data_IF_631485915359
#
_entry.id   IF_631485915359
#
_cell.length_a   1.000
_cell.length_b   1.000
_cell.length_c   1.000
_cell.angle_alpha   90.00
_cell.angle_beta   90.00
_cell.angle_gamma   90.00
#
_symmetry.space_group_name_H-M   'P 1'
#
loop_
_entity.id
_entity.type
_entity.pdbx_description
1 polymer ?
#
# COMPACT_ATOMS: atom_id res chain seq x y z
N UNK A 1 35.39 -53.17 18.33
CA UNK A 1 35.47 -51.70 18.36
C UNK A 1 34.69 -50.93 17.46
N UNK A 2 33.58 -50.55 18.53
CA UNK A 2 32.24 -50.10 17.48
C UNK A 2 32.30 -48.84 17.73
N UNK A 3 32.04 -48.10 16.67
CA UNK A 3 31.98 -46.87 16.13
C UNK A 3 30.17 -46.13 16.72
N UNK A 4 30.58 -45.01 17.06
CA UNK A 4 28.95 -44.65 18.20
C UNK A 4 28.36 -44.12 16.69
N UNK A 5 26.68 -44.84 16.90
CA UNK A 5 26.04 -43.80 15.64
C UNK A 5 25.42 -42.61 15.67
N UNK A 6 25.75 -41.75 14.92
CA UNK A 6 24.83 -40.41 14.80
C UNK A 6 23.87 -40.43 15.05
N UNK A 7 22.68 -39.97 16.48
CA UNK A 7 21.55 -39.59 16.34
C UNK A 7 21.11 -38.06 15.75
N UNK A 8 20.74 -38.51 14.46
CA UNK A 8 19.46 -37.32 14.09
C UNK A 8 18.68 -36.83 15.12
N UNK A 9 18.75 -35.22 15.62
CA UNK A 9 18.33 -34.64 16.42
C UNK A 9 16.87 -34.22 14.91
N UNK A 10 15.58 -34.47 15.69
CA UNK A 10 14.43 -33.85 14.44
C UNK A 10 15.08 -32.63 14.07
N UNK A 11 14.60 -31.94 13.24
CA UNK A 11 14.22 -30.86 12.67
C UNK A 11 13.54 -29.66 13.93
N UNK A 12 14.09 -28.85 14.18
CA UNK A 12 13.07 -27.39 15.30
C UNK A 12 12.52 -26.77 13.88
N UNK A 13 11.27 -26.88 13.86
CA UNK A 13 10.57 -26.19 12.90
C UNK A 13 10.60 -24.26 13.13
N UNK A 14 10.33 -23.80 12.35
CA UNK A 14 11.42 -22.60 12.20
C UNK A 14 9.62 -22.04 13.33
N UNK A 15 9.94 -21.16 14.09
CA UNK A 15 9.39 -20.23 14.41
C UNK A 15 8.92 -19.15 13.62
N UNK A 16 7.32 -19.54 12.98
CA UNK A 16 6.69 -18.17 12.42
C UNK A 16 6.76 -16.98 13.05
N UNK A 17 7.72 -16.42 12.93
CA UNK A 17 7.12 -14.68 13.61
C UNK A 17 6.30 -13.89 13.03
N UNK A 18 4.36 -14.10 13.37
CA UNK A 18 3.57 -13.98 13.07
C UNK A 18 4.10 -12.12 12.89
N UNK A 19 4.48 -11.60 11.74
CA UNK A 19 4.31 -10.23 10.97
C UNK A 19 2.83 -9.95 11.51
N UNK A 20 2.26 -9.20 12.09
CA UNK A 20 1.32 -7.92 12.14
C UNK A 20 0.62 -7.41 11.11
N UNK A 21 1.29 -7.54 9.92
CA UNK A 21 0.38 -7.38 8.70
C UNK A 21 -0.44 -8.07 8.23
N UNK A 22 -1.71 -7.43 8.51
CA UNK A 22 -2.96 -8.11 7.92
C UNK A 22 -2.82 -7.96 6.10
N UNK A 23 -2.19 -9.17 6.43
CA UNK A 23 -2.27 -9.69 4.66
C UNK A 23 -3.65 -9.47 3.92
N UNK A 24 -3.15 -8.47 2.89
CA UNK A 24 -4.50 -8.23 1.64
C UNK A 24 -4.87 -9.61 1.58
N UNK A 25 -6.07 -9.71 0.95
CA UNK A 25 -6.06 -11.42 0.42
C UNK A 25 -5.90 -11.29 -0.83
N UNK A 26 -5.13 -11.92 -1.33
CA UNK A 26 -4.96 -12.06 -2.51
C UNK A 26 -5.79 -11.64 -3.64
N UNK A 27 -7.33 -12.64 -3.40
CA UNK A 27 -8.12 -12.93 -4.30
C UNK A 27 -8.91 -11.43 -4.38
N UNK A 28 -8.69 -10.21 -3.86
CA UNK A 28 -9.49 -9.24 -4.26
C UNK A 28 -8.33 -8.37 -4.69
N UNK A 29 -7.39 -8.82 -5.04
CA UNK A 29 -6.12 -7.94 -6.26
C UNK A 29 -6.44 -8.16 -7.69
N UNK A 30 -6.53 -6.70 -7.93
CA UNK A 30 -6.97 -6.84 -9.98
C UNK A 30 -5.35 -7.76 -10.57
N UNK A 31 -6.07 -8.32 -11.54
CA UNK A 31 -5.34 -9.19 -12.34
C UNK A 31 -4.94 -9.14 -13.36
N UNK A 32 -5.67 -8.01 -14.23
CA UNK A 32 -5.21 -7.39 -14.89
C UNK A 32 -5.11 -5.51 -15.12
N UNK A 33 -4.89 -5.07 -16.27
CA UNK A 33 -5.11 -3.63 -16.36
C UNK A 33 -6.76 -3.16 -16.60
N UNK A 34 -7.69 -4.42 -17.41
CA UNK A 34 -8.95 -4.00 -16.97
C UNK A 34 -9.80 -4.32 -15.98
N UNK A 35 -9.12 -4.82 -14.86
CA UNK A 35 -9.57 -5.27 -13.70
C UNK A 35 -9.21 -4.00 -12.62
N UNK A 36 -8.74 -3.12 -13.28
CA UNK A 36 -7.46 -2.38 -12.33
C UNK A 36 -8.48 -0.77 -12.13
N UNK A 37 -9.29 -0.52 -11.37
CA UNK A 37 -10.02 0.50 -10.96
C UNK A 37 -9.55 1.89 -10.69
N UNK A 38 -9.94 3.17 -11.36
CA UNK A 38 -9.11 4.52 -11.13
C UNK A 38 -8.03 4.36 -11.97
N UNK A 39 -7.07 5.55 -11.43
CA UNK A 39 -5.87 6.10 -11.67
C UNK A 39 -6.11 6.06 -13.41
N UNK A 40 -7.20 6.32 -14.15
CA UNK A 40 -7.22 6.06 -15.17
C UNK A 40 -6.18 6.54 -16.43
N UNK A 41 -5.76 7.74 -16.50
CA UNK A 41 -4.11 8.11 -16.93
C UNK A 41 -3.19 7.58 -16.72
N UNK A 42 -3.00 7.04 -15.74
CA UNK A 42 -1.21 6.18 -14.87
C UNK A 42 -1.30 4.69 -16.01
N UNK A 43 -3.03 4.66 -15.92
CA UNK A 43 -3.40 2.45 -16.21
C UNK A 43 -3.40 2.65 -17.73
N UNK A 44 -3.81 3.75 -18.60
CA UNK A 44 -4.21 4.68 -19.60
C UNK A 44 -2.18 3.80 -20.41
N UNK A 45 -1.29 4.85 -19.84
CA UNK A 45 -0.16 5.28 -20.15
C UNK A 45 0.58 3.53 -20.23
N UNK A 46 0.55 2.72 -18.29
CA UNK A 46 1.21 1.60 -18.59
C UNK A 46 0.71 0.74 -19.49
N UNK A 47 -1.03 0.56 -19.96
CA UNK A 47 -0.86 -0.13 -20.75
C UNK A 47 -0.14 -0.18 -21.96
N UNK A 48 -0.27 1.21 -22.74
CA UNK A 48 0.41 1.43 -23.84
C UNK A 48 1.68 0.72 -23.80
N UNK A 49 2.66 1.49 -22.85
CA UNK A 49 4.19 0.76 -22.71
C UNK A 49 4.39 -0.27 -22.48
N UNK A 50 3.58 -1.45 -21.82
CA UNK A 50 3.83 -2.73 -21.84
C UNK A 50 3.30 -3.07 -23.36
N UNK A 51 2.40 -3.21 -23.94
CA UNK A 51 1.84 -3.47 -24.90
C UNK A 51 3.08 -3.12 -26.03
N UNK A 52 3.65 -1.79 -26.04
CA UNK A 52 4.95 -1.77 -26.78
C UNK A 52 5.95 -2.47 -26.41
N UNK A 53 6.18 -2.73 -25.55
CA UNK A 53 7.45 -3.38 -25.23
C UNK A 53 7.26 -5.14 -25.47
N UNK A 54 6.30 -5.49 -25.09
CA UNK A 54 6.04 -7.01 -25.74
C UNK A 54 5.99 -6.55 -26.94
N UNK A 55 5.31 -6.10 -28.10
CA UNK A 55 5.25 -6.26 -29.53
C UNK A 55 6.48 -5.98 -30.24
N UNK A 56 7.67 -5.17 -29.49
CA UNK A 56 8.72 -4.18 -29.51
C UNK A 56 9.97 -5.54 -29.77
N UNK A 57 9.31 -6.08 -28.36
CA UNK A 57 10.59 -7.45 -27.57
C UNK A 57 11.62 -6.60 -26.82
N UNK A 58 11.42 -5.72 -26.27
CA UNK A 58 12.22 -4.94 -25.52
C UNK A 58 12.09 -4.83 -23.87
N UNK A 59 12.88 -4.64 -23.76
CA UNK A 59 12.74 -4.47 -21.98
C UNK A 59 11.50 -3.11 -21.23
N UNK A 60 10.87 -2.65 -21.01
CA UNK A 60 10.04 -2.42 -20.32
C UNK A 60 10.92 -1.56 -19.14
N UNK A 61 11.03 -0.14 -19.27
CA UNK A 61 11.67 1.29 -18.60
C UNK A 61 11.62 0.67 -17.02
N UNK A 62 12.42 1.00 -16.02
CA UNK A 62 11.97 0.72 -14.81
C UNK A 62 11.41 2.08 -14.86
N UNK A 63 10.16 2.12 -13.28
CA UNK A 63 9.23 2.80 -13.00
C UNK A 63 9.42 3.08 -11.00
N UNK A 64 9.04 3.86 -11.23
CA UNK A 64 9.09 4.87 -9.38
C UNK A 64 7.40 4.93 -9.41
N UNK A 65 6.53 4.46 -8.66
CA UNK A 65 5.54 4.44 -7.94
C UNK A 65 5.45 5.44 -6.91
N UNK A 66 4.84 6.52 -7.22
CA UNK A 66 5.04 7.57 -5.68
C UNK A 66 3.84 7.93 -5.34
N UNK A 67 3.30 8.11 -3.74
CA UNK A 67 1.88 8.12 -3.39
C UNK A 67 1.32 7.64 -1.79
N UNK A 68 0.55 8.02 -1.69
CA UNK A 68 -0.22 7.58 -0.20
C UNK A 68 -0.01 6.20 0.08
N UNK A 69 0.18 5.41 0.74
CA UNK A 69 0.05 4.31 1.51
C UNK A 69 -1.18 3.92 1.28
N UNK A 70 -1.50 2.34 0.51
CA UNK A 70 -2.68 1.71 0.39
C UNK A 70 -3.07 1.73 -0.99
N UNK A 71 -2.94 2.68 -1.82
CA UNK A 71 -3.70 3.20 -2.76
C UNK A 71 -3.42 2.19 -4.10
N UNK A 72 -2.58 1.02 -4.19
CA UNK A 72 -2.75 -0.11 -4.61
C UNK A 72 -1.62 -0.24 -5.49
N UNK A 73 0.04 0.22 -5.25
CA UNK A 73 1.19 0.41 -5.94
C UNK A 73 1.76 -1.02 -6.51
N UNK A 74 1.75 -1.93 -5.14
CA UNK A 74 2.04 -3.62 -4.66
C UNK A 74 1.23 -4.28 -5.58
N UNK A 75 -0.45 -3.93 -5.94
CA UNK A 75 -1.36 -4.63 -6.91
C UNK A 75 -0.67 -4.27 -8.23
N UNK A 76 -0.69 -2.58 -8.45
CA UNK A 76 -0.32 -2.27 -10.04
C UNK A 76 0.93 -2.81 -10.69
N UNK A 77 2.14 -3.35 -9.74
CA UNK A 77 3.08 -4.50 -10.31
C UNK A 77 2.92 -5.92 -10.49
N UNK A 78 2.06 -6.26 -9.59
CA UNK A 78 1.14 -7.75 -10.04
C UNK A 78 0.84 -7.78 -11.23
N UNK A 79 0.20 -6.66 -11.35
CA UNK A 79 -1.00 -6.48 -13.13
C UNK A 79 0.21 -6.54 -14.05
N UNK A 80 1.25 -5.55 -14.12
CA UNK A 80 2.57 -5.35 -15.13
C UNK A 80 3.06 -6.42 -15.34
N UNK A 81 3.32 -7.17 -14.24
CA UNK A 81 4.12 -8.75 -14.00
C UNK A 81 3.23 -9.24 -15.18
N UNK A 82 2.05 -9.71 -14.77
CA UNK A 82 1.05 -10.64 -15.18
C UNK A 82 1.08 -10.31 -16.84
N UNK A 83 0.93 -9.01 -16.73
CA UNK A 83 0.34 -8.54 -18.20
C UNK A 83 2.26 -8.58 -19.67
N UNK A 84 3.19 -8.49 -18.59
CA UNK A 84 4.83 -9.26 -19.12
C UNK A 84 4.61 -10.40 -19.49
N UNK A 85 4.54 -11.34 -18.84
CA UNK A 85 4.61 -12.40 -18.13
C UNK A 85 5.59 -12.93 -17.75
N UNK A 86 5.99 -12.11 -16.95
CA UNK A 86 7.52 -12.46 -16.00
C UNK A 86 7.06 -12.57 -14.76
N UNK A 87 7.59 -13.35 -13.84
CA UNK A 87 7.81 -13.42 -12.29
C UNK A 87 7.89 -11.95 -11.76
N UNK A 88 6.95 -12.34 -11.05
CA UNK A 88 6.79 -10.69 -9.85
C UNK A 88 7.70 -10.96 -8.52
N UNK A 89 8.93 -10.81 -8.60
CA UNK A 89 9.56 -10.86 -7.42
C UNK A 89 8.90 -9.96 -6.21
N UNK A 90 8.89 -9.37 -4.53
CA UNK A 90 8.46 -8.68 -4.31
C UNK A 90 9.43 -8.73 -3.19
N UNK A 91 9.63 -7.07 -2.72
CA UNK A 91 10.36 -7.03 -1.39
C UNK A 91 10.02 -5.49 -0.97
N UNK A 92 10.86 -5.24 0.08
CA UNK A 92 10.95 -4.34 0.57
C UNK A 92 12.14 -3.45 1.01
N UNK A 93 12.55 -2.12 0.60
CA UNK A 93 13.52 -1.11 1.53
C UNK A 93 13.87 -1.74 2.84
N UNK A 94 13.20 -1.58 3.78
CA UNK A 94 13.75 -1.99 5.61
C UNK A 94 13.99 -3.42 5.84
N UNK A 95 13.38 -4.28 4.75
CA UNK A 95 14.05 -5.56 4.41
C UNK A 95 14.92 -6.12 4.15
N UNK A 96 15.84 -5.04 3.59
CA UNK A 96 17.38 -5.56 2.47
C UNK A 96 18.02 -4.22 3.87
N UNK A 97 18.86 -5.42 4.75
CA UNK A 97 19.78 -4.72 5.88
C UNK A 97 21.24 -4.16 4.71
N UNK A 98 21.93 -4.80 3.81
CA UNK A 98 23.10 -5.15 3.46
C UNK A 98 22.80 -4.86 2.25
N UNK A 99 23.97 -4.17 1.56
CA UNK A 99 23.78 -4.99 -0.32
C UNK A 99 24.30 -5.98 -0.44
N UNK A 100 24.87 -6.89 0.00
CA UNK A 100 25.07 -8.12 -0.58
C UNK A 100 23.43 -8.92 -0.45
N UNK A 101 22.54 -8.72 0.56
CA UNK A 101 20.93 -9.42 0.44
C UNK A 101 20.46 -8.62 -0.95
N UNK A 102 20.60 -7.52 -1.39
CA UNK A 102 19.74 -6.78 -2.63
C UNK A 102 20.96 -7.78 -3.87
N UNK A 103 22.11 -7.98 -3.28
CA UNK A 103 22.85 -8.09 -5.34
C UNK A 103 22.58 -9.78 -4.83
N UNK A 104 22.21 -10.62 -4.20
CA UNK A 104 21.95 -12.34 -4.05
C UNK A 104 20.54 -12.25 -4.27
N UNK A 105 19.64 -11.06 -4.07
CA UNK A 105 18.18 -10.91 -4.85
C UNK A 105 18.06 -10.93 -6.33
N UNK A 106 19.05 -9.71 -6.62
CA UNK A 106 19.10 -9.61 -8.31
C UNK A 106 19.85 -10.67 -9.07
N UNK A 107 20.74 -11.45 -8.19
CA UNK A 107 20.91 -12.75 -9.09
C UNK A 107 20.21 -14.00 -9.37
N UNK A 108 19.23 -13.16 -8.15
CA UNK A 108 18.00 -14.34 -8.99
C UNK A 108 16.76 -14.40 -9.65
N UNK A 109 16.83 -12.87 -10.01
CA UNK A 109 16.06 -12.72 -11.14
C UNK A 109 16.20 -13.55 -12.97
N UNK A 110 15.30 -13.97 -13.54
CA UNK A 110 15.33 -14.51 -14.72
C UNK A 110 15.15 -12.75 -16.22
N UNK A 111 15.28 -14.03 -17.60
CA UNK A 111 14.75 -12.82 -18.18
C UNK A 111 13.50 -12.46 -18.06
N UNK A 112 13.29 -11.31 -18.42
CA UNK A 112 11.67 -10.24 -18.09
C UNK A 112 10.89 -9.91 -17.09
N UNK A 113 12.15 -10.83 -15.61
CA UNK A 113 11.33 -10.64 -14.82
C UNK A 113 11.07 -9.42 -14.09
N UNK A 114 9.95 -8.86 -12.83
CA UNK A 114 9.88 -7.84 -12.71
C UNK A 114 10.22 -8.03 -11.06
N UNK A 115 10.90 -7.05 -10.44
CA UNK A 115 11.66 -6.36 -9.73
C UNK A 115 10.58 -5.87 -8.69
N UNK A 116 9.55 -5.56 -7.56
CA UNK A 116 8.91 -4.55 -7.25
C UNK A 116 9.61 -4.62 -5.72
N UNK A 117 10.37 -3.42 -5.16
CA UNK A 117 10.49 -2.60 -4.75
C UNK A 117 10.05 -1.39 -3.78
N UNK A 118 9.11 -2.39 -2.27
CA UNK A 118 8.68 -0.87 -1.63
C UNK A 118 9.17 -0.42 -1.00
N UNK A 119 9.17 0.73 -0.56
CA UNK A 119 9.24 2.03 0.63
C UNK A 119 11.28 2.55 0.39
N UNK A 120 10.85 2.55 -1.34
CA UNK A 120 12.42 2.58 -1.97
C UNK A 120 13.43 4.00 -1.16
N UNK A 121 12.65 5.21 -0.55
CA UNK A 121 13.02 6.04 0.17
C UNK A 121 13.83 5.40 1.92
N UNK A 122 13.52 4.04 2.31
CA UNK A 122 14.20 3.54 3.64
C UNK A 122 15.49 3.09 3.13
N UNK A 123 15.81 3.10 1.45
CA UNK A 123 17.52 2.72 1.43
C UNK A 123 18.27 3.32 1.87
N UNK A 124 19.54 2.66 2.53
CA UNK A 124 20.56 3.31 3.19
C UNK A 124 21.40 3.61 1.75
N UNK A 125 22.05 4.47 1.63
CA UNK A 125 22.79 4.92 0.65
C UNK A 125 23.42 4.14 -0.09
N UNK A 126 24.64 2.97 0.66
CA UNK A 126 25.40 2.02 -0.01
C UNK A 126 24.39 1.06 -0.39
N UNK A 127 23.03 1.18 0.01
CA UNK A 127 22.39 -0.52 -0.57
C UNK A 127 21.69 0.68 -2.49
N UNK A 128 21.39 1.68 -2.39
CA UNK A 128 21.03 2.11 -3.41
C UNK A 128 22.06 2.42 -4.72
N UNK A 129 23.32 2.33 -3.99
CA UNK A 129 24.20 2.41 -4.87
C UNK A 129 24.68 0.53 -5.95
N UNK A 130 24.21 -0.41 -5.36
CA UNK A 130 24.22 -1.20 -6.57
C UNK A 130 22.76 -1.44 -7.43
N UNK A 131 21.45 -0.41 -6.89
CA UNK A 131 20.92 -0.53 -7.75
C UNK A 131 21.01 0.07 -8.97
N UNK A 132 22.46 1.33 -9.02
CA UNK A 132 22.56 1.88 -10.05
C UNK A 132 23.17 1.39 -10.96
N UNK A 133 23.71 0.49 -10.21
CA UNK A 133 24.83 -0.37 -11.48
C UNK A 133 23.79 -1.80 -12.19
N UNK A 134 22.63 -2.11 -10.83
CA UNK A 134 21.78 -2.75 -11.88
C UNK A 134 21.00 -2.35 -12.90
N UNK A 135 20.49 -1.28 -13.14
CA UNK A 135 19.77 -0.61 -13.73
C UNK A 135 20.10 -0.46 -15.03
N UNK A 136 21.36 0.68 -14.81
CA UNK A 136 21.69 0.92 -16.36
C UNK A 136 22.88 -0.35 -16.89
N UNK A 137 23.76 -0.64 -16.14
CA UNK A 137 24.32 -2.07 -16.67
C UNK A 137 23.86 -2.93 -16.66
N UNK A 138 22.93 -3.58 -16.06
CA UNK A 138 22.62 -4.97 -15.84
C UNK A 138 23.99 -5.67 -15.22
N UNK A 139 24.52 -5.12 -13.91
CA UNK A 139 25.64 -5.51 -13.38
C UNK A 139 25.49 -5.44 -12.04
N UNK A 140 25.95 -6.31 -11.30
CA UNK A 140 26.31 -6.22 -9.78
C UNK A 140 27.74 -7.02 -9.30
N UNK A 141 28.09 -6.83 -8.99
CA UNK A 141 29.71 -6.34 -8.12
C UNK A 141 29.65 -7.06 -6.67
N UNK A 142 29.89 -8.34 -6.68
CA UNK A 142 29.83 -9.59 -5.23
C UNK A 142 31.56 -9.39 -5.11
N UNK A 143 31.97 -8.98 -3.71
CA UNK A 143 33.03 -9.62 -3.00
C UNK A 143 32.94 -11.47 -3.22
N UNK A 144 34.32 -11.84 -3.44
CA UNK A 144 34.40 -12.85 -3.05
C UNK A 144 35.86 -12.92 -2.73
N UNK A 145 36.18 -12.99 -1.31
CA UNK A 145 37.36 -13.02 -0.64
C UNK A 145 38.30 -11.85 -0.99
N UNK A 146 39.13 -11.71 -1.49
CA UNK A 146 39.96 -10.38 -2.30
C UNK A 146 39.94 -9.71 -3.04
N UNK A 147 38.74 -10.80 -4.33
CA UNK A 147 38.10 -10.44 -5.67
C UNK A 147 36.96 -9.93 -5.52
N UNK A 148 36.85 -9.09 -6.47
CA UNK A 148 35.54 -8.22 -6.90
C UNK A 148 34.87 -9.27 -8.36
N UNK A 149 33.79 -10.29 -7.86
CA UNK A 149 33.47 -10.71 -9.08
C UNK A 149 32.40 -10.33 -9.63
N UNK A 150 32.03 -9.94 -10.67
CA UNK A 150 31.27 -9.22 -11.82
C UNK A 150 30.63 -10.08 -12.15
N UNK A 151 29.06 -9.99 -12.15
CA UNK A 151 28.00 -10.63 -12.77
C UNK A 151 27.14 -10.26 -13.37
N UNK A 152 26.97 -10.57 -14.38
CA UNK A 152 25.75 -10.41 -15.79
C UNK A 152 24.33 -10.40 -15.10
N UNK A 153 23.19 -9.81 -14.91
CA UNK A 153 22.12 -9.83 -14.77
C UNK A 153 21.16 -9.79 -15.86
N UNK A 154 20.44 -10.52 -16.02
CA UNK A 154 19.52 -10.78 -17.09
C UNK A 154 18.71 -9.42 -17.19
N UNK A 155 17.93 -9.13 -18.42
CA UNK A 155 17.05 -7.99 -18.67
C UNK A 155 15.76 -8.19 -17.68
N UNK A 156 15.38 -7.22 -16.72
CA UNK A 156 14.67 -7.14 -15.72
C UNK A 156 13.71 -6.12 -15.46
N UNK A 157 12.78 -5.60 -15.33
CA UNK A 157 12.62 -4.51 -14.99
C UNK A 157 12.14 -3.70 -13.26
N UNK A 158 12.76 -3.11 -13.12
CA UNK A 158 12.34 -2.64 -11.75
C UNK A 158 11.15 -1.59 -11.18
N UNK A 159 10.38 -1.76 -10.73
CA UNK A 159 9.33 -0.82 -9.92
C UNK A 159 9.79 -0.68 -8.60
N UNK A 160 9.82 1.09 -8.34
CA UNK A 160 9.99 1.32 -7.41
C UNK A 160 8.59 1.97 -7.00
N UNK A 161 8.85 1.58 -5.69
CA UNK A 161 7.61 2.24 -4.96
C UNK A 161 7.59 3.05 -3.51
N UNK A 162 7.01 4.43 -3.19
CA UNK A 162 7.19 5.15 -2.00
C UNK A 162 6.41 6.09 -1.82
N UNK A 163 6.00 6.34 -0.55
CA UNK A 163 5.19 7.37 -0.20
C UNK A 163 6.11 9.08 -0.16
N UNK A 164 7.25 8.79 -0.31
CA UNK A 164 8.27 9.71 0.03
C UNK A 164 9.25 10.76 -1.44
N UNK A 165 8.55 10.68 -2.09
CA UNK A 165 9.40 10.62 -3.25
C UNK A 165 10.50 11.76 -3.31
N UNK A 166 10.40 13.16 -2.65
CA UNK A 166 11.14 14.00 -2.53
C UNK A 166 12.46 13.38 -1.20
N UNK A 167 12.67 12.34 -0.40
CA UNK A 167 13.42 12.00 0.19
C UNK A 167 14.49 11.21 -0.77
N UNK A 168 13.97 10.07 -2.26
CA UNK A 168 15.03 9.69 -2.75
C UNK A 168 15.99 10.50 -3.34
N UNK A 169 17.16 9.60 -3.26
CA UNK A 169 18.47 10.58 -3.83
C UNK A 169 18.35 10.35 -5.44
N UNK A 170 18.54 11.95 -6.10
CA UNK A 170 18.45 12.42 -7.36
C UNK A 170 18.90 11.07 -8.40
N UNK A 171 20.41 10.74 -8.16
CA UNK A 171 20.81 10.21 -8.76
C UNK A 171 19.85 8.56 -9.41
N UNK A 172 19.08 8.05 -7.88
CA UNK A 172 18.31 6.99 -8.08
C UNK A 172 16.99 7.46 -8.61
N UNK A 173 16.47 8.94 -8.85
CA UNK A 173 15.62 9.28 -9.91
C UNK A 173 15.89 9.49 -11.19
N UNK A 174 17.22 9.86 -11.46
CA UNK A 174 17.44 9.71 -12.46
C UNK A 174 17.22 8.67 -13.67
N UNK A 175 17.55 7.59 -12.76
CA UNK A 175 17.44 6.37 -13.75
C UNK A 175 16.03 5.54 -13.80
N UNK A 176 14.72 6.09 -13.44
CA UNK A 176 13.85 5.75 -13.69
C UNK A 176 13.03 6.33 -15.03
N UNK A 177 13.05 5.77 -15.81
CA UNK A 177 12.03 6.34 -17.32
C UNK A 177 11.21 6.98 -16.73
N UNK A 178 10.28 6.47 -15.98
CA UNK A 178 8.78 7.26 -15.58
C UNK A 178 8.78 7.05 -13.82
N UNK A 179 8.48 8.39 -13.27
CA UNK A 179 8.09 8.49 -12.55
C UNK A 179 6.14 8.90 -11.89
N UNK A 180 5.43 7.88 -11.39
CA UNK A 180 4.00 8.21 -11.79
C UNK A 180 3.63 8.59 -10.55
N UNK A 181 2.94 9.39 -10.60
CA UNK A 181 2.08 10.06 -9.13
C UNK A 181 1.05 8.91 -8.98
N UNK A 182 0.37 8.38 -8.24
CA UNK A 182 -0.95 7.74 -7.84
C UNK A 182 -1.44 8.62 -6.68
N UNK A 183 -2.44 8.85 -6.93
CA UNK A 183 -3.39 9.34 -6.38
C UNK A 183 -4.46 8.87 -4.95
N UNK A 184 -4.91 9.21 -3.96
CA UNK A 184 -6.46 9.01 -3.74
C UNK A 184 -7.45 8.69 -4.75
N UNK A 185 -8.03 7.86 -3.98
CA UNK A 185 -9.18 7.23 -4.92
C UNK A 185 -10.52 8.51 -5.03
N UNK A 186 -11.14 8.93 -5.86
CA UNK A 186 -12.48 9.23 -5.99
C UNK A 186 -13.53 8.16 -4.88
N UNK A 187 -14.88 8.83 -4.66
CA UNK A 187 -15.83 8.53 -3.65
C UNK A 187 -16.75 7.01 -4.96
N UNK A 188 -16.80 7.79 -6.18
CA UNK A 188 -17.22 6.62 -7.16
C UNK A 188 -16.02 5.74 -7.44
N UNK A 189 -14.96 5.56 -7.78
CA UNK A 189 -13.55 4.75 -7.67
C UNK A 189 -14.05 4.01 -6.69
N UNK A 190 -13.90 4.16 -5.59
CA UNK A 190 -13.95 3.45 -3.97
C UNK A 190 -15.39 2.73 -4.23
N UNK A 191 -16.35 3.58 -4.31
CA UNK A 191 -17.90 2.34 -4.46
C UNK A 191 -17.84 1.36 -5.06
N UNK A 192 -16.82 1.68 -6.51
CA UNK A 192 -16.78 0.34 -7.74
C UNK A 192 -16.09 -0.54 -7.27
N UNK A 193 -15.00 -0.40 -5.83
CA UNK A 193 -13.84 -1.25 -5.71
C UNK A 193 -14.79 -1.69 -4.41
N UNK A 194 -15.15 -1.54 -3.64
CA UNK A 194 -15.77 -1.86 -2.28
C UNK A 194 -16.66 -3.17 -2.74
N UNK A 195 -17.68 -2.67 -4.12
CA UNK A 195 -18.99 -3.25 -4.60
C UNK A 195 -18.40 -4.78 -5.13
N UNK A 196 -17.23 -4.17 -5.62
CA UNK A 196 -16.18 -5.83 -6.37
C UNK A 196 -15.96 -6.38 -5.32
N UNK A 197 -15.21 -6.01 -4.40
CA UNK A 197 -14.52 -6.40 -3.48
C UNK A 197 -15.38 -7.43 -2.77
N UNK A 198 -17.02 -6.46 -2.19
CA UNK A 198 -17.95 -7.26 -1.51
C UNK A 198 -18.70 -8.46 -2.38
N UNK A 199 -18.52 -8.58 -3.33
CA UNK A 199 -19.19 -9.51 -4.30
C UNK A 199 -17.79 -10.81 -4.51
N UNK A 200 -16.26 -10.16 -4.51
CA UNK A 200 -15.52 -11.57 -4.48
C UNK A 200 -15.43 -11.67 -3.26
N UNK A 201 -15.97 -11.69 -1.86
CA UNK A 201 -15.87 -11.60 -0.39
C UNK A 201 -17.59 -12.65 -0.43
N UNK A 202 -18.24 -12.87 -1.64
CA UNK A 202 -19.77 -13.29 -1.27
C UNK A 202 -20.55 -12.41 -0.26
N UNK A 203 -20.26 -11.64 0.13
CA UNK A 203 -20.88 -10.56 0.67
C UNK A 203 -22.57 -9.60 -0.26
N UNK A 204 -23.64 -9.84 -0.36
CA UNK A 204 -24.62 -9.21 -0.61
C UNK A 204 -24.57 -8.07 -0.15
N UNK A 205 -24.55 -6.62 -0.78
CA UNK A 205 -24.40 -5.45 -1.14
C UNK A 205 -24.90 -4.66 -2.06
N UNK A 206 -25.88 -3.82 -1.18
CA UNK A 206 -26.37 -3.12 -2.05
C UNK A 206 -25.49 -1.45 -2.50
N UNK A 207 -25.64 -0.61 -3.40
CA UNK A 207 -25.37 0.82 -3.83
C UNK A 207 -24.90 1.68 -2.51
N UNK A 208 -26.14 1.94 -1.56
CA UNK A 208 -25.79 2.09 -0.54
C UNK A 208 -25.38 2.09 0.67
N UNK A 209 -24.96 0.94 0.70
CA UNK A 209 -23.72 -0.21 1.88
C UNK A 209 -22.25 0.21 1.46
N UNK A 210 -22.27 0.26 0.02
CA UNK A 210 -21.17 0.02 -0.69
C UNK A 210 -20.68 1.60 -0.69
N UNK A 211 -21.64 2.54 -0.83
CA UNK A 211 -21.25 3.91 -0.78
C UNK A 211 -20.73 4.32 0.78
N UNK A 212 -21.25 4.12 1.54
CA UNK A 212 -21.03 4.10 3.30
C UNK A 212 -19.51 3.75 3.17
N UNK A 213 -19.24 2.55 2.84
CA UNK A 213 -17.72 2.18 3.42
C UNK A 213 -16.96 2.31 2.20
N UNK A 214 -17.46 2.97 1.41
CA UNK A 214 -16.17 3.50 0.27
C UNK A 214 -15.89 5.25 1.12
N UNK A 215 -17.26 5.63 1.69
CA UNK A 215 -16.67 7.22 2.08
C UNK A 215 -15.62 7.15 3.61
N UNK A 216 -16.00 5.64 4.32
CA UNK A 216 -15.05 5.76 5.48
C UNK A 216 -13.77 4.93 4.96
N UNK A 217 -13.43 4.94 3.95
CA UNK A 217 -12.27 3.83 3.72
C UNK A 217 -11.13 4.93 3.11
N UNK A 218 -11.43 6.58 3.18
CA UNK A 218 -10.70 7.64 2.84
C UNK A 218 -9.74 6.91 1.57
N UNK A 219 -10.68 7.17 0.32
CA UNK A 219 -9.76 6.76 -0.95
C UNK A 219 -9.01 6.12 -0.99
N UNK A 220 -8.51 5.07 0.07
CA UNK A 220 -7.99 4.20 0.13
C UNK A 220 -8.43 2.59 -0.25
N UNK A 221 -8.15 1.82 -1.13
CA UNK A 221 -8.34 0.27 -1.01
C UNK A 221 -8.48 -0.66 -0.25
N UNK A 222 -7.16 -0.33 0.62
CA UNK A 222 -6.53 -1.38 1.52
C UNK A 222 -7.87 -0.63 2.57
N UNK A 223 -7.88 0.22 3.04
CA UNK A 223 -8.74 0.67 4.41
C UNK A 223 -9.73 0.15 3.67
N UNK A 224 -10.50 0.47 2.37
CA UNK A 224 -11.57 -0.49 2.13
C UNK A 224 -11.87 -1.66 2.25
N UNK A 225 -10.98 -2.70 2.15
CA UNK A 225 -10.68 -4.02 2.12
C UNK A 225 -10.55 -4.52 3.68
N UNK A 226 -9.94 -4.04 4.40
CA UNK A 226 -10.26 -3.74 5.62
C UNK A 226 -11.46 -3.72 6.67
N UNK A 227 -12.31 -2.30 6.13
CA UNK A 227 -13.47 -2.13 6.90
C UNK A 227 -14.53 -3.28 6.53
N UNK A 228 -14.46 -3.67 4.73
CA UNK A 228 -15.21 -4.82 4.73
C UNK A 228 -15.11 -6.27 5.78
N UNK A 229 -13.78 -6.52 5.41
CA UNK A 229 -13.73 -7.82 6.09
C UNK A 229 -14.59 -7.36 8.16
N UNK A 230 -14.48 -6.35 8.24
CA UNK A 230 -15.17 -5.76 9.61
C UNK A 230 -16.87 -6.25 9.64
N UNK A 231 -17.10 -5.36 8.26
CA UNK A 231 -18.39 -5.24 7.92
C UNK A 231 -19.03 -7.01 8.38
N UNK A 232 -18.06 -7.76 7.44
CA UNK A 232 -18.05 -9.14 7.58
C UNK A 232 -18.70 -10.19 9.03
N UNK A 233 -17.47 -9.66 9.95
CA UNK A 233 -17.27 -10.04 11.10
C UNK A 233 -18.17 -9.85 11.72
N UNK A 234 -18.98 -8.49 11.94
CA UNK A 234 -20.22 -8.01 12.47
C UNK A 234 -21.60 -8.52 11.90
N UNK A 235 -21.25 -8.85 10.51
CA UNK A 235 -23.13 -9.33 9.99
C UNK A 235 -22.52 -11.17 10.16
N UNK A 236 -21.67 -11.91 10.19
CA UNK A 236 -21.20 -13.30 10.37
C UNK A 236 -21.34 -13.57 11.74
N UNK A 237 -20.93 -12.59 12.86
CA UNK A 237 -21.09 -13.00 14.32
C UNK A 237 -21.87 -12.00 15.09
N UNK A 238 -23.13 -11.27 14.30
CA UNK A 238 -24.61 -10.90 15.17
C UNK A 238 -25.32 -11.33 15.32
N UNK A 239 -25.00 -11.78 16.29
CA UNK A 239 -26.24 -12.29 17.72
C UNK A 239 -26.67 -11.48 17.93
N UNK A 240 -27.22 -10.52 17.25
CA UNK A 240 -28.37 -9.39 17.40
C UNK A 240 -29.61 -10.01 18.10
N UNK A 241 -29.31 -10.23 19.93
CA UNK A 241 -30.84 -10.62 20.40
C UNK A 241 -30.47 -12.27 19.98
N UNK A 242 -29.54 -13.33 19.75
CA UNK A 242 -29.81 -14.41 20.01
C UNK A 242 -30.30 -14.96 18.60
N UNK A 243 -30.17 -14.40 17.47
CA UNK A 243 -30.50 -15.17 16.27
C UNK A 243 -29.39 -14.86 15.30
N UNK A 244 -29.16 -16.23 14.43
CA UNK A 244 -28.06 -16.02 13.56
C UNK A 244 -28.59 -14.76 12.36
N UNK A 245 -27.68 -14.08 12.11
CA UNK A 245 -28.17 -13.27 10.82
C UNK A 245 -28.05 -14.36 9.23
N UNK A 246 -29.23 -14.07 8.77
CA UNK A 246 -29.43 -15.08 7.50
C UNK A 246 -28.13 -14.86 6.69
N UNK A 247 -27.76 -15.99 6.16
CA UNK A 247 -27.06 -16.08 5.12
C UNK A 247 -26.86 -15.12 4.36
N UNK A 248 -27.91 -14.49 4.12
CA UNK A 248 -28.55 -13.53 2.82
C UNK A 248 -29.04 -12.35 2.93
N UNK A 249 -28.29 -12.09 4.05
CA UNK A 249 -28.76 -10.44 4.38
C UNK A 249 -27.64 -9.28 3.65
N UNK A 250 -28.51 -8.66 2.55
CA UNK A 250 -27.68 -7.65 2.26
C UNK A 250 -27.47 -6.06 2.74
N UNK A 251 -26.06 -6.08 2.90
CA UNK A 251 -25.50 -4.92 3.36
C UNK A 251 -25.94 -3.46 3.20
N UNK A 252 -27.03 -3.34 4.00
CA UNK A 252 -27.48 -1.62 3.17
C UNK A 252 -26.64 -0.65 3.81
N UNK A 253 -27.19 0.30 3.69
CA UNK A 253 -26.43 1.98 4.72
C UNK A 253 -26.51 1.27 6.00
N UNK A 254 -27.90 1.41 6.89
CA UNK A 254 -28.18 0.80 7.69
C UNK A 254 -27.26 0.21 8.81
N UNK A 255 -26.52 -1.41 8.20
CA UNK A 255 -25.75 -2.20 8.43
C UNK A 255 -24.63 -1.68 8.69
N UNK A 256 -24.25 -1.21 7.42
CA UNK A 256 -22.73 -0.86 7.21
C UNK A 256 -22.04 0.15 8.31
N UNK A 257 -23.45 1.73 8.33
CA UNK A 257 -23.72 2.41 9.39
C UNK A 257 -23.26 1.65 10.91
N UNK A 258 -23.94 0.83 11.49
CA UNK A 258 -23.92 0.19 13.16
C UNK A 258 -22.16 -0.40 12.76
N UNK A 259 -22.28 -1.27 11.99
CA UNK A 259 -20.68 -1.84 11.86
C UNK A 259 -19.25 -0.74 12.03
N UNK A 260 -19.71 0.10 10.75
CA UNK A 260 -18.27 1.62 11.19
C UNK A 260 -18.65 1.93 12.67
N UNK A 261 -19.74 2.23 13.54
CA UNK A 261 -20.41 2.94 14.52
C UNK A 261 -19.14 1.90 15.72
N UNK A 262 -19.34 0.80 15.73
CA UNK A 262 -19.04 -0.13 16.80
C UNK A 262 -17.22 -0.25 16.28
N UNK A 263 -16.88 0.28 15.51
CA UNK A 263 -15.48 0.96 15.31
C UNK A 263 -14.43 1.98 15.45
N UNK A 264 -15.73 2.53 16.19
CA UNK A 264 -15.46 4.02 16.72
C UNK A 264 -15.47 5.11 15.07
N UNK A 265 -15.95 5.18 14.22
CA UNK A 265 -15.65 5.44 12.61
C UNK A 265 -16.94 5.94 12.47
N UNK A 266 -16.75 7.78 12.26
CA UNK A 266 -18.01 8.12 11.66
C UNK A 266 -18.68 8.15 10.60
N UNK A 267 -19.76 8.68 10.07
CA UNK A 267 -20.29 8.97 8.86
C UNK A 267 -19.16 9.64 7.80
N UNK A 268 -18.37 10.41 8.08
CA UNK A 268 -17.27 10.87 7.14
C UNK A 268 -15.80 9.67 7.32
N UNK A 269 -15.81 8.67 8.09
CA UNK A 269 -14.71 7.57 8.22
C UNK A 269 -13.63 8.23 9.05
N UNK A 270 -14.09 9.26 10.07
CA UNK A 270 -13.32 9.42 11.08
C UNK A 270 -12.84 8.81 12.13
N UNK A 271 -11.56 7.78 12.55
CA UNK A 271 -11.75 7.51 13.84
C UNK A 271 -11.53 8.21 15.07
N UNK A 272 -11.58 7.69 16.29
CA UNK A 272 -10.97 8.96 17.31
C UNK A 272 -10.05 9.80 17.52
N UNK A 273 -8.99 8.99 16.78
CA UNK A 273 -7.36 9.66 16.52
C UNK A 273 -7.57 11.21 15.51
N UNK A 274 -8.64 10.88 14.21
CA UNK A 274 -8.50 11.77 13.77
C UNK A 274 -9.67 12.76 14.00
N UNK A 275 -10.55 12.73 14.60
CA UNK A 275 -11.43 13.71 15.35
C UNK A 275 -11.02 14.86 16.43
N UNK A 276 -9.65 13.58 17.55
CA UNK A 276 -8.66 14.64 18.60
C UNK A 276 -7.90 15.42 17.56
N UNK A 277 -7.47 14.83 16.32
CA UNK A 277 -6.46 15.65 15.70
C UNK A 277 -7.33 16.91 15.12
N UNK A 278 -8.34 16.80 14.69
CA UNK A 278 -9.51 18.02 14.31
C UNK A 278 -9.90 18.92 15.21
N UNK A 279 -9.98 18.46 16.43
CA UNK A 279 -10.13 19.55 17.53
C UNK A 279 -9.42 20.10 17.84
N UNK A 280 -8.03 19.73 18.36
CA UNK A 280 -6.66 19.89 18.69
C UNK A 280 -6.53 21.34 17.45
N UNK A 281 -6.63 21.27 15.78
CA UNK A 281 -6.68 22.70 15.11
C UNK A 281 -7.08 23.37 15.02
N UNK A 282 -9.13 23.10 15.81
CA UNK A 282 -10.32 23.73 15.14
C UNK A 282 -10.38 25.26 15.29
N UNK A 283 -9.89 25.48 16.47
CA UNK A 283 -9.55 26.74 16.92
C UNK A 283 -8.69 28.20 16.47
N UNK A 284 -7.08 27.65 16.23
CA UNK A 284 -6.04 28.43 16.53
C UNK A 284 -5.34 27.11 15.09
N UNK A 285 -3.75 27.76 14.55
CA UNK A 285 -3.14 26.98 13.84
C UNK A 285 -2.01 26.39 14.63
N UNK A 286 -1.86 24.71 14.74
CA UNK A 286 -1.36 24.42 15.82
C UNK A 286 0.33 23.84 14.95
N UNK A 287 1.03 24.01 15.29
CA UNK A 287 2.62 23.14 14.75
C UNK A 287 2.67 21.88 14.95
N UNK A 288 3.24 21.28 13.89
CA UNK A 288 3.52 19.86 13.91
C UNK A 288 3.66 19.03 14.96
N UNK A 289 5.11 19.75 15.70
CA UNK A 289 5.39 19.20 17.03
C UNK A 289 4.70 19.06 18.72
N UNK A 290 3.77 20.38 18.30
CA UNK A 290 2.47 20.72 19.19
C UNK A 290 1.64 19.12 19.26
N UNK A 291 1.01 18.84 17.78
CA UNK A 291 0.12 18.17 17.58
C UNK A 291 0.78 16.57 17.83
N UNK A 292 1.97 16.22 17.82
CA UNK A 292 2.81 15.22 17.59
C UNK A 292 2.50 14.86 19.23
N UNK A 293 2.96 15.50 19.99
CA UNK A 293 3.04 15.98 21.55
C UNK A 293 1.64 15.19 22.42
N UNK A 294 0.29 16.13 21.65
CA UNK A 294 -0.81 15.84 22.49
C UNK A 294 -1.43 14.50 22.22
N UNK A 295 -1.21 14.40 20.88
CA UNK A 295 -1.79 12.78 20.42
C UNK A 295 -1.24 11.88 20.78
N UNK A 296 0.49 11.94 21.63
CA UNK A 296 1.19 11.15 21.68
C UNK A 296 1.72 9.98 20.14
N UNK A 297 1.89 10.78 18.96
CA UNK A 297 1.87 9.98 17.69
C UNK A 297 3.13 10.55 17.07
N UNK A 298 3.96 9.96 16.44
CA UNK A 298 4.80 10.45 15.32
C UNK A 298 4.52 11.08 14.16
N UNK A 299 5.68 11.84 14.36
CA UNK A 299 5.59 12.88 12.50
C UNK A 299 4.96 12.17 11.75
N UNK A 300 5.43 11.09 11.37
CA UNK A 300 5.18 10.28 10.12
C UNK A 300 4.02 9.77 9.95
N UNK A 301 3.58 9.20 11.29
CA UNK A 301 2.16 8.99 11.34
C UNK A 301 0.82 10.06 10.83
N UNK A 302 1.01 11.14 11.88
CA UNK A 302 0.49 12.54 11.36
C UNK A 302 0.13 12.81 9.62
N UNK A 303 1.16 13.13 9.46
CA UNK A 303 1.85 13.59 7.88
C UNK A 303 1.46 12.59 6.72
N UNK A 304 1.49 11.61 6.70
CA UNK A 304 1.64 10.25 6.40
C UNK A 304 0.32 9.80 6.47
N UNK A 305 -0.17 9.61 7.68
CA UNK A 305 -1.54 8.66 7.88
C UNK A 305 -2.69 9.20 7.93
N UNK A 306 -2.81 10.79 9.04
CA UNK A 306 -3.90 11.40 8.91
C UNK A 306 -4.36 12.61 7.83
N UNK A 307 -3.12 13.45 7.94
CA UNK A 307 -3.27 14.73 7.03
C UNK A 307 -3.74 14.60 5.85
N UNK A 308 -3.28 13.86 4.64
CA UNK A 308 -3.65 13.59 3.66
C UNK A 308 -5.52 13.67 3.33
N UNK A 309 -5.82 12.53 3.92
CA UNK A 309 -6.91 12.37 3.97
C UNK A 309 -7.65 13.57 4.56
N UNK A 310 -7.55 14.37 5.91
CA UNK A 310 -7.74 14.98 6.16
C UNK A 310 -8.01 16.68 4.73
N UNK A 311 -6.92 16.51 4.54
CA UNK A 311 -6.55 17.94 3.44
C UNK A 311 -7.47 17.81 2.32
N UNK A 312 -7.57 16.26 2.04
CA UNK A 312 -7.77 15.90 0.41
C UNK A 312 -10.22 16.12 0.93
N UNK A 313 -10.23 15.38 1.83
CA UNK A 313 -11.85 15.83 2.33
C UNK A 313 -12.33 17.22 2.66
N UNK A 314 -10.80 18.58 2.53
CA UNK A 314 -10.99 19.54 3.00
C UNK A 314 -11.37 20.11 4.42
N UNK A 315 -11.27 19.36 5.23
CA UNK A 315 -11.09 19.44 6.65
C UNK A 315 -10.40 20.27 7.72
N UNK A 316 -8.75 20.34 6.95
CA UNK A 316 -8.02 20.99 7.05
C UNK A 316 -6.78 21.55 6.38
N UNK A 317 -6.25 22.73 6.50
CA UNK A 317 -5.12 23.14 5.63
C UNK A 317 -3.83 23.20 6.01
N UNK A 318 -2.83 23.27 5.45
CA UNK A 318 -1.56 23.21 6.03
C UNK A 318 -1.20 24.85 5.54
N UNK A 319 -0.75 25.87 6.30
CA UNK A 319 0.17 27.23 6.50
C UNK A 319 1.46 27.24 6.85
N UNK A 320 1.72 28.57 7.13
CA UNK A 320 3.02 28.80 7.47
C UNK A 320 2.80 28.92 8.85
N UNK A 321 1.84 29.02 9.24
CA UNK A 321 2.18 29.12 11.35
C UNK A 321 1.63 27.50 11.45
N UNK A 322 1.54 26.87 10.85
CA UNK A 322 1.07 24.88 11.36
C UNK A 322 -0.44 24.89 10.69
N UNK A 323 -0.91 24.07 10.91
CA UNK A 323 -2.59 23.60 10.44
C UNK A 323 -3.16 23.59 11.26
N UNK A 324 -4.46 23.83 10.62
CA UNK A 324 -5.89 24.58 10.81
C UNK A 324 -7.18 23.66 10.50
N UNK A 325 -8.34 23.72 11.27
CA UNK A 325 -9.30 23.54 10.46
C UNK A 325 -9.91 24.40 9.44
N UNK A 326 -10.62 23.62 8.58
CA UNK A 326 -11.70 24.51 7.92
C UNK A 326 -12.85 24.46 8.59
N UNK A 327 -14.06 25.59 7.89
CA UNK A 327 -14.80 25.65 8.40
C UNK A 327 -16.26 24.52 8.37
N UNK A 328 -15.59 23.90 7.26
CA UNK A 328 -16.34 22.17 6.82
C UNK A 328 -15.79 21.22 8.63
N UNK A 329 -14.40 21.64 8.16
CA UNK A 329 -13.72 20.50 9.80
C UNK A 329 -14.11 20.86 10.69
N UNK A 330 -14.82 22.25 11.03
CA UNK A 330 -15.71 23.00 12.46
C UNK A 330 -16.96 22.14 12.44
N UNK A 331 -17.83 22.43 11.51
CA UNK A 331 -18.69 21.83 11.48
C UNK A 331 -18.86 20.47 11.93
N UNK A 332 -18.17 19.80 10.78
CA UNK A 332 -18.54 18.10 11.20
C UNK A 332 -17.83 17.97 12.49
N UNK A 333 -16.97 18.51 13.33
CA UNK A 333 -16.65 18.47 14.69
C UNK A 333 -18.43 18.66 15.54
N UNK A 334 -18.97 19.99 15.07
CA UNK A 334 -20.04 20.02 15.56
C UNK A 334 -21.21 19.08 15.87
N UNK A 335 -21.01 18.53 14.20
CA UNK A 335 -22.00 16.87 14.01
C UNK A 335 -21.66 16.38 14.71
N UNK A 336 -20.94 16.05 15.46
CA UNK A 336 -20.05 14.15 15.56
C UNK A 336 -19.93 14.43 17.94
N UNK A 337 -19.72 15.46 17.71
CA UNK A 337 -19.70 16.12 19.71
C UNK A 337 -20.90 16.63 20.01
#
# INVERSE_FOLDING_TARGET
>A
MNAPALRLVPDASPHSTRSTATSEDPALRPVSFDDYIGQTEVIANLRQSVRAAKRGGWQLDHMLFAGPAGVGKTSLAGVIAAELGGKLHVTSAPAIEHKGQLATLLATLGEGDVLFIDELHAFKREISEVLYLAMEDRVIDMPAGKRVIRIQLPKFTLLGATTHAGKLPKPLLDRFGFVWQLRLYTLDEMTTIVSRSAGKLGMPMDAEGATTIARASRGTPRIANRLLRRVRDYTGGADVQGGLVPVHLVIGEGIAQAALAQLGIDHRGLDSLDRRYLALVADRPVGIEAICAELAEDRSTIEDAIEPWLMQAGLIKRGGKGRLATEAGRGHLAEVG
#
